data_IF_272617171721
#
_entry.id   IF_272617171721
#
_cell.length_a   1.000
_cell.length_b   1.000
_cell.length_c   1.000
_cell.angle_alpha   90.00
_cell.angle_beta   90.00
_cell.angle_gamma   90.00
#
_symmetry.space_group_name_H-M   'P 1'
#
loop_
_entity.id
_entity.type
_entity.pdbx_description
1 polymer ?
#
# COMPACT_ATOMS: atom_id res chain seq x y z
N UNK A 1 -43.40 -79.56 -3.65
CA UNK A 1 -42.45 -79.31 -2.57
C UNK A 1 -41.84 -78.60 -2.15
N UNK A 2 -41.47 -79.09 -0.64
CA UNK A 2 -40.74 -77.83 0.19
C UNK A 2 -39.23 -77.38 -0.59
N UNK A 3 -38.61 -76.90 0.25
CA UNK A 3 -39.12 -76.14 1.53
C UNK A 3 -38.46 -74.62 1.51
N UNK A 4 -39.53 -74.06 2.07
CA UNK A 4 -38.78 -72.66 3.33
C UNK A 4 -38.19 -71.08 3.05
N UNK A 5 -38.07 -70.06 3.25
CA UNK A 5 -38.72 -69.19 4.90
C UNK A 5 -38.43 -68.18 4.64
N UNK A 6 -38.81 -67.23 5.45
CA UNK A 6 -39.87 -66.59 6.59
C UNK A 6 -40.07 -64.57 6.31
N UNK A 7 -41.41 -64.72 6.36
CA UNK A 7 -41.95 -63.38 7.29
C UNK A 7 -41.50 -61.96 7.17
N UNK A 8 -41.88 -60.70 7.32
CA UNK A 8 -43.03 -60.56 8.02
C UNK A 8 -43.66 -59.21 7.76
N UNK A 9 -45.02 -58.87 7.81
CA UNK A 9 -45.88 -57.79 7.77
C UNK A 9 -45.77 -56.64 7.25
N UNK A 10 -46.85 -55.96 6.92
CA UNK A 10 -47.36 -54.87 6.94
C UNK A 10 -46.84 -53.93 7.51
N UNK A 11 -47.20 -52.72 7.50
CA UNK A 11 -47.56 -51.28 7.99
C UNK A 11 -47.05 -50.31 7.24
N UNK A 12 -47.97 -49.55 7.58
CA UNK A 12 -48.17 -47.80 6.83
C UNK A 12 -46.92 -47.03 7.53
N UNK A 13 -46.20 -45.97 6.35
CA UNK A 13 -44.89 -45.13 7.44
C UNK A 13 -46.39 -43.99 7.26
N UNK A 14 -46.86 -42.91 8.54
CA UNK A 14 -47.52 -41.92 8.16
C UNK A 14 -46.22 -41.31 7.80
N UNK A 15 -46.83 -39.80 7.30
CA UNK A 15 -46.40 -38.64 6.68
C UNK A 15 -45.82 -37.94 8.07
N UNK A 16 -44.87 -37.64 8.30
CA UNK A 16 -45.10 -36.39 9.67
C UNK A 16 -43.81 -35.54 9.31
N UNK A 17 -44.52 -34.52 8.64
CA UNK A 17 -43.66 -33.38 7.76
C UNK A 17 -42.44 -32.76 9.37
N UNK A 18 -41.82 -33.23 9.25
CA UNK A 18 -39.79 -32.72 9.68
C UNK A 18 -39.78 -31.66 8.81
N UNK A 19 -39.97 -30.55 8.98
CA UNK A 19 -39.36 -29.12 8.24
C UNK A 19 -38.28 -28.68 9.27
N UNK A 20 -37.37 -29.54 9.19
CA UNK A 20 -35.79 -29.47 9.42
C UNK A 20 -35.28 -27.59 8.65
N UNK A 21 -35.95 -27.00 9.45
CA UNK A 21 -36.18 -25.45 9.15
C UNK A 21 -34.23 -25.68 9.97
N UNK A 22 -33.32 -26.00 9.24
CA UNK A 22 -31.86 -24.96 9.32
C UNK A 22 -32.25 -23.80 8.77
N UNK A 23 -32.17 -23.14 10.32
CA UNK A 23 -31.86 -21.52 10.40
C UNK A 23 -30.74 -21.69 10.15
N UNK A 24 -30.22 -21.19 8.95
CA UNK A 24 -28.82 -20.26 8.38
C UNK A 24 -29.15 -19.17 9.32
N UNK A 25 -28.51 -19.18 10.21
CA UNK A 25 -28.50 -17.72 10.62
C UNK A 25 -27.32 -17.38 9.28
N UNK A 26 -27.94 -16.65 8.15
CA UNK A 26 -27.17 -16.02 7.78
C UNK A 26 -26.26 -14.61 8.77
N UNK A 27 -24.97 -14.71 9.42
CA UNK A 27 -24.62 -13.71 9.50
C UNK A 27 -23.98 -13.18 8.46
N UNK A 28 -24.84 -12.16 7.85
CA UNK A 28 -24.61 -11.32 7.49
C UNK A 28 -23.44 -10.63 7.97
N UNK A 29 -22.31 -10.48 6.97
CA UNK A 29 -21.14 -9.95 7.62
C UNK A 29 -21.38 -8.67 7.66
N UNK A 30 -22.21 -7.69 7.82
CA UNK A 30 -22.08 -6.29 7.37
C UNK A 30 -21.03 -5.47 8.38
N UNK A 31 -19.96 -6.29 8.83
CA UNK A 31 -19.02 -5.63 9.43
C UNK A 31 -17.59 -5.52 8.80
N UNK A 32 -17.13 -5.65 7.17
CA UNK A 32 -16.26 -5.23 6.61
C UNK A 32 -16.64 -4.14 6.02
N UNK A 33 -18.01 -3.69 5.78
CA UNK A 33 -18.18 -2.87 4.51
C UNK A 33 -18.39 -1.32 4.96
N UNK A 34 -18.51 -1.00 6.77
CA UNK A 34 -18.85 -0.59 7.92
C UNK A 34 -17.37 0.75 7.93
N UNK A 35 -16.18 0.49 7.87
CA UNK A 35 -15.22 1.06 8.41
C UNK A 35 -15.01 2.25 7.44
N UNK A 36 -14.97 2.24 6.37
CA UNK A 36 -15.31 3.63 5.66
C UNK A 36 -16.27 3.53 4.45
N UNK A 37 -17.29 4.52 4.49
CA UNK A 37 -18.06 4.53 3.77
C UNK A 37 -17.67 5.73 2.37
N UNK A 38 -16.30 5.13 1.70
CA UNK A 38 -15.86 6.13 0.92
C UNK A 38 -17.08 6.39 -0.41
N UNK A 39 -17.86 7.00 -0.21
CA UNK A 39 -19.21 7.28 -0.69
C UNK A 39 -18.98 8.77 -1.36
N UNK A 40 -18.35 8.98 -2.76
CA UNK A 40 -18.77 10.55 -3.45
C UNK A 40 -18.82 12.08 -2.94
N UNK A 41 -17.95 11.60 -2.43
CA UNK A 41 -17.16 13.09 -1.46
C UNK A 41 -15.91 13.75 -2.23
N UNK A 42 -15.31 13.48 -3.11
CA UNK A 42 -14.40 14.00 -4.22
C UNK A 42 -15.55 14.99 -5.06
N UNK A 43 -15.48 16.65 -4.47
CA UNK A 43 -15.73 17.72 -5.27
C UNK A 43 -14.46 18.19 -5.40
N UNK A 44 -13.84 17.09 -6.61
CA UNK A 44 -12.78 17.83 -7.83
C UNK A 44 -12.96 18.46 -8.43
N UNK A 45 -12.66 19.69 -8.78
CA UNK A 45 -12.30 20.43 -9.88
C UNK A 45 -10.64 19.83 -10.56
N UNK A 46 -11.42 19.64 -11.76
CA UNK A 46 -10.03 18.55 -12.67
C UNK A 46 -9.67 20.31 -13.38
N UNK A 47 -8.10 20.11 -13.68
CA UNK A 47 -7.98 21.76 -14.72
C UNK A 47 -6.81 20.79 -15.55
N UNK A 48 -7.48 21.61 -16.47
CA UNK A 48 -6.10 21.00 -17.79
C UNK A 48 -5.84 22.00 -18.73
N UNK A 49 -4.36 22.19 -18.16
CA UNK A 49 -4.05 24.08 -18.79
C UNK A 49 -4.49 24.82 -17.62
N UNK A 50 -4.86 25.88 -18.45
CA UNK A 50 -5.50 27.33 -17.48
C UNK A 50 -7.39 27.03 -17.47
N UNK A 51 -7.73 25.80 -18.31
CA UNK A 51 -9.38 25.43 -18.39
C UNK A 51 -9.42 24.62 -16.98
N UNK A 52 -10.65 24.43 -16.41
CA UNK A 52 -11.27 23.58 -15.84
C UNK A 52 -12.33 23.16 -16.33
N UNK A 53 -12.20 21.70 -15.64
CA UNK A 53 -13.11 20.34 -16.22
C UNK A 53 -14.04 19.55 -15.46
N UNK A 54 -15.46 19.42 -15.67
CA UNK A 54 -16.15 18.17 -15.12
C UNK A 54 -15.59 16.95 -14.69
N UNK A 55 -15.33 16.28 -13.38
CA UNK A 55 -14.76 14.78 -13.54
C UNK A 55 -14.93 14.00 -14.24
N UNK A 56 -16.34 13.52 -14.72
CA UNK A 56 -16.77 12.83 -15.53
C UNK A 56 -16.48 13.36 -17.07
N UNK A 57 -16.64 14.39 -17.25
CA UNK A 57 -15.48 14.95 -18.85
C UNK A 57 -14.30 14.54 -18.96
N UNK A 58 -13.53 14.77 -17.48
CA UNK A 58 -11.94 14.38 -17.53
C UNK A 58 -11.72 12.87 -17.77
N UNK A 59 -13.14 12.20 -17.03
CA UNK A 59 -12.91 10.57 -16.98
C UNK A 59 -13.25 10.16 -18.39
N UNK A 60 -13.87 10.69 -19.26
CA UNK A 60 -14.04 10.25 -20.51
C UNK A 60 -12.96 10.45 -21.68
N UNK A 61 -12.19 11.69 -21.27
CA UNK A 61 -10.90 12.25 -21.97
C UNK A 61 -10.07 10.85 -21.78
N UNK A 62 -10.12 10.11 -21.10
CA UNK A 62 -9.01 8.70 -20.27
C UNK A 62 -9.63 7.53 -20.85
N UNK A 63 -10.60 7.32 -21.79
CA UNK A 63 -11.27 6.07 -22.21
C UNK A 63 -10.46 5.48 -23.57
N UNK A 64 -9.53 5.91 -24.23
CA UNK A 64 -8.16 5.35 -24.64
C UNK A 64 -6.91 5.41 -24.85
N UNK A 65 -6.77 5.56 -23.26
CA UNK A 65 -5.43 5.53 -22.49
C UNK A 65 -5.54 4.31 -22.04
N UNK A 66 -4.29 4.03 -22.61
CA UNK A 66 -3.91 2.53 -22.07
C UNK A 66 -3.13 2.70 -20.59
N UNK A 67 -2.51 3.89 -20.98
CA UNK A 67 -1.39 4.27 -19.77
C UNK A 67 -2.11 5.37 -18.37
N UNK A 68 -2.52 5.14 -17.47
CA UNK A 68 -2.77 6.55 -16.85
C UNK A 68 -1.81 6.46 -15.23
N UNK A 69 -1.24 7.22 -15.50
CA UNK A 69 -0.04 7.65 -14.83
C UNK A 69 -0.74 8.98 -13.77
N UNK A 70 -1.14 8.52 -12.09
CA UNK A 70 -1.83 9.48 -11.09
C UNK A 70 -1.15 9.39 -10.22
N UNK A 71 -0.34 10.67 -9.72
CA UNK A 71 0.69 11.10 -8.60
C UNK A 71 0.00 11.36 -7.48
N UNK A 72 0.53 11.19 -6.45
CA UNK A 72 0.13 11.48 -5.12
C UNK A 72 1.11 11.85 -4.13
N UNK A 73 0.76 12.04 -3.11
CA UNK A 73 1.90 12.83 -1.92
C UNK A 73 1.95 12.16 -0.81
N UNK A 74 2.77 10.99 -0.57
CA UNK A 74 2.33 10.06 0.16
C UNK A 74 1.93 9.80 1.58
N UNK A 75 1.19 10.99 2.28
CA UNK A 75 0.73 11.40 3.31
C UNK A 75 -0.42 12.36 3.20
N UNK A 76 -1.31 12.26 2.35
CA UNK A 76 -2.41 13.05 1.35
C UNK A 76 -3.18 12.16 1.64
N UNK A 77 -4.47 12.36 2.18
CA UNK A 77 -5.34 10.60 2.00
C UNK A 77 -6.23 11.51 1.08
N UNK A 78 -6.51 12.30 0.90
CA UNK A 78 -7.06 12.85 -0.28
C UNK A 78 -6.61 12.95 -1.86
N UNK A 79 -5.24 12.52 -1.71
CA UNK A 79 -4.38 11.71 -3.32
C UNK A 79 -4.52 10.83 -3.20
N UNK A 80 -4.99 9.63 -2.35
CA UNK A 80 -5.57 8.07 -2.54
C UNK A 80 -7.26 7.95 -2.90
N UNK A 81 -7.87 9.33 -2.46
CA UNK A 81 -9.43 8.98 -2.52
C UNK A 81 -9.07 9.45 -4.02
N UNK A 82 -8.60 10.27 -4.24
CA UNK A 82 -8.56 10.33 -6.19
C UNK A 82 -7.87 9.70 -7.03
N UNK A 83 -6.95 8.90 -6.68
CA UNK A 83 -6.54 7.61 -7.06
C UNK A 83 -7.75 6.47 -7.02
N UNK A 84 -8.42 6.37 -6.08
CA UNK A 84 -9.50 5.06 -6.00
C UNK A 84 -10.99 5.90 -6.85
N UNK A 85 -11.24 7.11 -7.13
CA UNK A 85 -12.14 8.08 -7.77
C UNK A 85 -11.87 7.55 -9.27
N UNK A 86 -10.73 7.79 -10.20
CA UNK A 86 -10.30 7.84 -11.22
C UNK A 86 -10.33 6.00 -11.44
N UNK A 87 -9.49 5.23 -10.51
CA UNK A 87 -9.71 3.83 -10.86
C UNK A 87 -10.86 3.68 -11.06
N UNK A 88 -12.09 3.93 -10.04
CA UNK A 88 -13.32 2.96 -10.08
C UNK A 88 -14.29 4.21 -11.75
N UNK A 89 -13.97 5.12 -12.16
CA UNK A 89 -14.72 5.86 -13.73
C UNK A 89 -13.72 4.98 -14.62
N UNK A 90 -12.45 4.68 -14.18
CA UNK A 90 -11.78 3.78 -15.51
C UNK A 90 -12.45 2.56 -15.26
N UNK A 91 -12.77 1.94 -14.30
CA UNK A 91 -13.41 0.47 -14.64
C UNK A 91 -14.61 0.25 -15.29
N UNK A 92 -15.63 1.33 -14.77
CA UNK A 92 -16.68 1.56 -15.53
C UNK A 92 -16.95 1.70 -16.53
N UNK A 93 -16.14 2.10 -17.53
CA UNK A 93 -15.63 2.13 -18.84
C UNK A 93 -15.09 0.83 -19.60
N UNK A 94 -14.24 0.18 -18.44
CA UNK A 94 -13.67 -1.04 -18.98
C UNK A 94 -13.42 -2.00 -17.53
N UNK A 95 -13.56 -2.99 -17.52
CA UNK A 95 -13.02 -4.30 -16.40
C UNK A 95 -11.88 -4.46 -16.59
N UNK A 96 -11.17 -4.11 -17.90
CA UNK A 96 -9.68 -5.11 -18.18
C UNK A 96 -8.73 -3.88 -17.82
N UNK A 97 -8.17 -3.94 -16.61
CA UNK A 97 -7.44 -3.13 -15.87
C UNK A 97 -6.71 -3.69 -14.54
N UNK A 98 -5.54 -3.31 -14.94
CA UNK A 98 -4.29 -4.13 -13.31
C UNK A 98 -4.15 -2.27 -13.17
N UNK A 99 -3.21 -2.53 -11.74
CA UNK A 99 -3.17 -1.64 -11.00
C UNK A 99 -1.77 -1.49 -10.64
N UNK A 100 -0.45 -0.49 -11.30
CA UNK A 100 0.50 -1.42 -10.93
C UNK A 100 0.71 -0.12 -9.59
N UNK A 101 1.37 -0.38 -8.44
CA UNK A 101 1.68 0.20 -7.25
C UNK A 101 3.15 0.47 -7.20
N UNK A 102 3.22 1.81 -6.42
CA UNK A 102 4.75 1.77 -5.80
C UNK A 102 5.27 1.28 -4.41
N UNK A 103 4.14 1.37 -3.61
CA UNK A 103 3.99 1.16 -2.41
C UNK A 103 4.50 -0.87 -2.12
N UNK A 104 4.63 -1.50 -2.85
CA UNK A 104 5.08 -2.58 -3.05
C UNK A 104 6.34 -2.71 -3.88
N UNK A 105 6.95 -3.86 -3.28
CA UNK A 105 8.30 -4.61 -4.24
C UNK A 105 8.22 -5.93 -4.45
N UNK A 106 8.77 -5.80 -6.29
CA UNK A 106 7.88 -7.12 -6.78
C UNK A 106 8.43 -8.48 -6.40
N UNK A 107 9.40 -8.53 -5.61
CA UNK A 107 9.94 -10.00 -4.99
C UNK A 107 8.52 -10.13 -4.06
N UNK A 108 7.53 -9.26 -3.25
CA UNK A 108 6.83 -9.00 -2.52
C UNK A 108 5.07 -9.95 -3.22
N UNK A 109 5.26 -9.70 -4.69
CA UNK A 109 4.31 -10.28 -5.49
C UNK A 109 3.17 -11.27 -5.02
N UNK A 110 3.69 -12.30 -4.38
CA UNK A 110 3.06 -13.76 -4.26
C UNK A 110 1.92 -13.13 -3.21
N UNK A 111 2.35 -12.50 -2.14
CA UNK A 111 1.51 -12.03 -0.75
C UNK A 111 0.55 -11.37 -1.22
N UNK A 112 0.64 -10.54 -2.38
CA UNK A 112 -0.40 -9.46 -3.07
C UNK A 112 -1.49 -10.51 -3.59
N UNK A 113 -1.06 -11.28 -4.42
CA UNK A 113 -1.63 -12.13 -5.30
C UNK A 113 -2.45 -13.31 -4.21
N UNK A 114 -1.90 -13.82 -3.00
CA UNK A 114 -2.41 -14.59 -2.11
C UNK A 114 -3.74 -13.69 -1.58
N UNK A 115 -3.61 -12.33 -1.26
CA UNK A 115 -4.34 -11.45 -0.60
C UNK A 115 -5.77 -11.50 -1.54
N UNK A 116 -5.31 -10.62 -3.08
CA UNK A 116 -6.19 -10.33 -3.52
C UNK A 116 -7.22 -11.62 -4.10
N UNK A 117 -6.24 -12.86 -3.84
CA UNK A 117 -7.22 -14.21 -3.99
C UNK A 117 -8.47 -14.73 -2.70
N UNK A 118 -8.24 -13.80 -1.84
CA UNK A 118 -8.30 -14.13 -0.02
C UNK A 118 -8.20 -15.33 0.73
N UNK A 119 -7.02 -16.07 -0.27
CA UNK A 119 -5.99 -16.84 0.64
C UNK A 119 -5.28 -16.14 2.35
N UNK A 120 -5.23 -15.06 2.03
CA UNK A 120 -5.08 -14.75 3.11
C UNK A 120 -5.32 -13.27 3.86
N UNK A 121 -5.27 -13.47 5.16
CA UNK A 121 -5.33 -12.05 6.00
C UNK A 121 -4.70 -10.54 5.39
N UNK A 122 -5.36 -8.97 5.34
CA UNK A 122 -4.50 -8.10 5.46
C UNK A 122 -3.23 -8.02 6.42
N UNK A 123 -3.32 -8.79 7.54
CA UNK A 123 -2.43 -8.57 8.50
C UNK A 123 -1.23 -9.56 8.01
N UNK A 124 -1.76 -10.72 7.60
CA UNK A 124 -0.76 -11.65 6.80
C UNK A 124 0.06 -11.25 5.16
N UNK A 125 -1.03 -10.29 4.83
CA UNK A 125 -0.70 -9.31 3.71
C UNK A 125 1.10 -8.04 3.75
N UNK A 126 0.52 -7.56 5.22
CA UNK A 126 1.14 -6.58 5.60
C UNK A 126 2.92 -6.72 6.22
N UNK A 127 2.29 -8.75 6.96
CA UNK A 127 3.58 -8.46 7.12
C UNK A 127 4.23 -9.59 6.54
N UNK A 128 3.98 -10.44 4.98
CA UNK A 128 4.51 -10.91 4.24
C UNK A 128 5.20 -10.18 3.09
N UNK A 129 4.70 -9.04 2.80
CA UNK A 129 5.96 -7.92 2.39
C UNK A 129 6.39 -6.76 2.84
N UNK A 130 6.33 -6.95 4.06
CA UNK A 130 7.36 -6.63 4.87
C UNK A 130 6.71 -4.36 4.68
N UNK A 131 5.65 -4.14 4.19
CA UNK A 131 5.14 -3.18 4.57
C UNK A 131 5.39 -1.67 5.13
N UNK A 132 5.39 -2.21 6.48
CA UNK A 132 5.69 -1.01 7.83
C UNK A 132 7.20 -1.04 7.53
N UNK A 133 8.44 -2.03 7.70
CA UNK A 133 9.69 -2.28 7.02
C UNK A 133 10.64 -1.07 6.16
N UNK A 134 9.36 -1.26 4.90
CA UNK A 134 9.44 -0.38 3.85
C UNK A 134 9.41 0.62 3.83
N UNK A 135 7.54 0.82 3.27
CA UNK A 135 7.27 2.01 2.89
C UNK A 135 6.58 2.84 4.13
N UNK A 136 6.62 2.19 5.07
CA UNK A 136 6.15 2.81 6.53
C UNK A 136 4.71 3.60 7.23
N UNK A 137 3.84 4.40 5.21
CA UNK A 137 3.18 5.34 5.89
C UNK A 137 1.49 4.10 5.93
N UNK A 138 0.97 4.65 6.86
CA UNK A 138 -0.57 4.37 6.87
C UNK A 138 -1.73 3.53 6.22
N UNK A 139 -1.27 2.33 6.35
CA UNK A 139 -1.85 1.53 4.99
C UNK A 139 -3.71 1.77 4.66
N UNK A 140 -4.16 1.91 6.20
CA UNK A 140 -5.52 3.30 5.49
C UNK A 140 -5.87 3.93 4.65
N UNK A 141 -4.69 4.25 4.47
CA UNK A 141 -4.79 5.16 3.13
C UNK A 141 -4.88 5.03 1.87
N UNK A 142 -4.70 3.47 2.01
CA UNK A 142 -4.10 2.57 0.27
C UNK A 142 -4.97 1.72 0.36
N UNK A 143 -6.06 1.07 2.03
CA UNK A 143 -7.03 0.22 1.92
C UNK A 143 -8.05 0.06 1.00
N UNK A 144 -8.44 1.82 0.86
CA UNK A 144 -9.50 1.81 0.05
C UNK A 144 -9.73 1.36 -1.49
N UNK A 145 -8.44 1.84 -2.51
CA UNK A 145 -8.12 1.14 -3.81
C UNK A 145 -7.64 -0.58 -3.53
N UNK A 146 -6.72 -0.83 -2.55
CA UNK A 146 -6.44 -2.39 -2.25
C UNK A 146 -7.80 -3.51 -2.36
N UNK A 147 -9.11 -2.71 -1.14
CA UNK A 147 -10.20 -3.06 -1.16
C UNK A 147 -11.32 -3.46 -2.36
N UNK A 148 -11.67 -2.23 -3.09
CA UNK A 148 -11.85 -1.91 -4.56
C UNK A 148 -11.11 -3.25 -5.55
N UNK A 149 -9.70 -2.85 -5.53
CA UNK A 149 -8.87 -4.04 -6.64
C UNK A 149 -9.82 -5.73 -6.21
N UNK A 150 -9.71 -5.75 -4.71
CA UNK A 150 -10.09 -7.34 -4.45
C UNK A 150 -11.11 -7.61 -4.43
N UNK A 151 -12.61 -6.80 -4.40
CA UNK A 151 -13.74 -7.20 -4.42
C UNK A 151 -13.87 -6.95 -6.19
N UNK A 152 -12.96 -6.24 -7.05
CA UNK A 152 -13.87 -6.72 -8.51
C UNK A 152 -12.39 -7.59 -9.79
N UNK A 153 -11.90 -8.18 -8.39
CA UNK A 153 -10.98 -9.53 -8.83
C UNK A 153 -9.82 -8.27 -9.72
N UNK A 154 -9.34 -7.03 -9.61
CA UNK A 154 -8.45 -6.71 -10.27
C UNK A 154 -7.04 -7.08 -9.87
N UNK A 155 -5.98 -7.28 -10.79
CA UNK A 155 -4.66 -7.30 -10.44
C UNK A 155 -3.98 -6.22 -9.97
N UNK A 156 -3.02 -6.31 -8.67
CA UNK A 156 -2.33 -5.79 -8.29
C UNK A 156 -0.66 -5.58 -8.21
N UNK A 157 0.03 -5.09 -9.16
CA UNK A 157 1.49 -5.58 -9.65
C UNK A 157 2.59 -4.31 -8.46
N UNK A 158 2.93 -4.91 -7.69
CA UNK A 158 4.37 -4.78 -7.17
C UNK A 158 4.90 -4.04 -7.88
N UNK A 159 5.38 -2.82 -8.52
CA UNK A 159 6.30 -1.78 -9.32
C UNK A 159 7.99 -1.73 -8.75
N UNK A 160 8.26 -1.61 -7.48
CA UNK A 160 9.20 -1.08 -6.84
C UNK A 160 9.98 -1.92 -6.99
N UNK A 161 11.60 -1.69 -6.58
CA UNK A 161 12.87 -2.09 -6.63
C UNK A 161 13.02 -2.78 -5.36
N UNK A 162 13.64 -3.65 -5.08
CA UNK A 162 14.12 -3.98 -3.46
C UNK A 162 14.92 -2.76 -3.10
N UNK A 163 14.52 -2.74 -1.80
CA UNK A 163 15.02 -1.84 -0.30
C UNK A 163 16.71 -2.04 -0.38
N UNK A 164 16.58 -3.47 -0.13
CA UNK A 164 18.10 -3.62 -0.09
C UNK A 164 19.25 -3.47 -0.30
N UNK A 165 18.85 -3.61 -2.19
CA UNK A 165 19.49 -2.60 -3.91
C UNK A 165 19.92 -1.51 -3.69
N UNK A 166 18.94 -0.75 -3.60
CA UNK A 166 18.33 0.59 -3.45
C UNK A 166 19.59 1.58 -2.22
N UNK A 167 19.38 0.64 -1.17
CA UNK A 167 20.29 1.60 -0.01
C UNK A 167 21.94 1.45 -0.63
N UNK A 168 21.94 -0.40 -0.75
CA UNK A 168 23.40 -0.70 -1.35
C UNK A 168 23.96 0.51 -1.97
N UNK A 169 23.20 0.50 -3.39
CA UNK A 169 23.45 1.48 -4.59
C UNK A 169 23.78 2.81 -3.26
N UNK A 170 22.71 3.61 -2.99
CA UNK A 170 23.10 4.83 -2.02
C UNK A 170 24.39 4.68 -1.15
N UNK A 171 24.79 3.35 -0.58
CA UNK A 171 25.99 3.67 0.09
C UNK A 171 27.56 3.20 -0.31
N UNK A 172 26.86 2.32 -1.64
CA UNK A 172 28.32 2.28 -2.29
C UNK A 172 28.20 2.07 -3.77
N UNK A 173 27.18 2.71 -4.32
CA UNK A 173 27.35 2.97 -6.06
C UNK A 173 26.45 1.72 -6.68
N UNK A 174 26.26 1.63 -8.02
CA UNK A 174 25.84 0.86 -8.93
C UNK A 174 26.39 0.01 -8.56
N UNK A 175 28.07 -0.15 -9.02
CA UNK A 175 29.15 -1.00 -9.08
C UNK A 175 28.97 -1.95 -8.35
N UNK A 176 28.45 -1.60 -6.74
CA UNK A 176 28.72 -2.52 -6.05
C UNK A 176 27.56 -3.69 -5.72
N UNK A 177 26.96 -3.91 -6.52
CA UNK A 177 26.04 -5.09 -6.49
C UNK A 177 26.89 -6.40 -7.30
N UNK A 178 26.42 -7.08 -6.65
CA UNK A 178 26.89 -8.90 -7.08
C UNK A 178 25.92 -8.88 -8.91
N UNK A 179 26.79 -10.06 -9.50
CA UNK A 179 25.97 -10.69 -10.56
C UNK A 179 24.24 -10.91 -10.08
N UNK A 180 23.56 -11.27 -9.01
CA UNK A 180 22.42 -12.09 -8.54
C UNK A 180 21.86 -10.87 -8.14
N UNK A 181 22.55 -9.77 -7.50
CA UNK A 181 22.06 -8.55 -7.36
C UNK A 181 21.53 -7.32 -7.94
N UNK A 182 22.55 -7.64 -8.99
CA UNK A 182 22.16 -6.76 -10.32
C UNK A 182 21.07 -7.23 -11.23
N UNK A 183 20.77 -8.66 -11.52
CA UNK A 183 19.73 -8.97 -12.34
C UNK A 183 18.38 -8.84 -11.70
N UNK A 184 18.12 -8.14 -10.73
CA UNK A 184 17.35 -8.33 -10.03
C UNK A 184 17.07 -6.70 -10.35
N UNK A 185 17.32 -5.91 -10.91
CA UNK A 185 17.03 -4.97 -11.56
C UNK A 185 17.38 -4.32 -12.81
N UNK A 186 16.70 -3.86 -14.25
CA UNK A 186 16.40 -3.41 -15.01
C UNK A 186 17.78 -3.70 -16.08
N UNK A 187 18.00 -4.24 -16.80
CA UNK A 187 19.36 -4.57 -17.60
C UNK A 187 19.58 -3.61 -18.09
N UNK A 188 18.93 -2.27 -18.54
CA UNK A 188 19.52 -0.95 -19.06
C UNK A 188 18.73 0.30 -17.65
N UNK A 189 19.53 0.98 -17.21
CA UNK A 189 19.68 1.98 -16.12
C UNK A 189 19.57 3.49 -16.93
N UNK A 190 18.95 4.20 -17.66
CA UNK A 190 19.12 5.18 -18.45
C UNK A 190 19.75 6.33 -17.10
N UNK A 191 20.45 7.11 -17.45
CA UNK A 191 20.59 8.71 -16.94
C UNK A 191 19.80 9.08 -16.68
N UNK A 192 19.32 10.42 -15.90
CA UNK A 192 18.68 11.31 -15.65
C UNK A 192 19.16 12.63 -16.54
N UNK A 193 18.22 12.98 -17.72
CA UNK A 193 18.58 13.68 -18.36
C UNK A 193 18.71 15.15 -17.35
N UNK A 194 19.17 16.09 -18.06
CA UNK A 194 19.69 17.57 -17.93
C UNK A 194 18.69 18.06 -16.88
N UNK A 195 17.38 18.47 -17.58
CA UNK A 195 15.91 18.83 -16.66
C UNK A 195 15.78 18.14 -15.49
N UNK A 196 15.31 16.64 -15.76
CA UNK A 196 15.41 16.17 -14.58
C UNK A 196 16.31 16.28 -13.48
N UNK A 197 17.69 15.53 -13.89
CA UNK A 197 18.73 16.02 -13.25
C UNK A 197 18.94 17.39 -12.09
N UNK A 198 19.10 18.28 -12.63
CA UNK A 198 18.32 19.54 -12.13
C UNK A 198 17.38 20.00 -10.94
N UNK A 199 16.16 19.29 -11.44
CA UNK A 199 14.93 18.90 -10.40
C UNK A 199 15.40 18.49 -9.37
N UNK A 200 16.06 17.20 -9.24
CA UNK A 200 16.56 15.89 -8.33
C UNK A 200 17.83 16.85 -7.53
N UNK A 201 18.71 17.90 -7.95
CA UNK A 201 19.55 18.30 -7.58
C UNK A 201 18.99 20.04 -6.54
N UNK A 202 17.43 20.36 -6.64
CA UNK A 202 16.83 21.41 -5.79
C UNK A 202 16.30 20.48 -4.73
N UNK A 203 15.61 19.01 -4.77
CA UNK A 203 15.60 17.74 -3.70
C UNK A 203 16.32 18.04 -3.39
N UNK A 204 17.85 17.29 -3.73
CA UNK A 204 18.54 16.78 -2.89
C UNK A 204 19.07 17.73 -1.73
N UNK A 205 19.21 19.36 -2.40
CA UNK A 205 19.91 20.71 -1.35
C UNK A 205 19.26 20.63 -0.04
N UNK A 206 17.68 20.12 -0.13
CA UNK A 206 17.36 20.65 0.76
C UNK A 206 17.49 19.40 2.21
N UNK A 207 17.92 18.37 1.57
CA UNK A 207 17.87 17.15 2.59
C UNK A 207 19.85 17.07 2.72
N UNK A 208 20.66 17.76 1.64
CA UNK A 208 22.17 16.93 2.08
C UNK A 208 22.94 17.98 0.97
N UNK A 209 24.45 17.66 1.28
CA UNK A 209 25.06 18.84 0.75
C UNK A 209 26.91 18.39 -0.17
N UNK A 210 26.54 16.88 -0.29
CA UNK A 210 28.05 16.35 -0.80
C UNK A 210 27.36 16.16 -2.56
N UNK A 211 28.05 15.96 -3.23
CA UNK A 211 28.04 16.22 -4.75
C UNK A 211 27.96 14.64 -5.06
N UNK A 212 29.19 13.35 -4.40
CA UNK A 212 28.84 11.98 -4.90
C UNK A 212 27.59 11.69 -4.17
N UNK A 213 27.07 12.00 -3.07
CA UNK A 213 25.94 12.01 -1.93
C UNK A 213 24.90 12.14 -3.19
N UNK A 214 24.88 12.76 -3.81
CA UNK A 214 24.02 13.57 -5.29
C UNK A 214 24.06 12.33 -6.42
N UNK A 215 25.19 12.23 -7.06
CA UNK A 215 24.79 11.21 -7.90
C UNK A 215 24.47 9.98 -7.84
N UNK A 216 24.76 9.33 -6.23
CA UNK A 216 24.31 7.99 -5.87
C UNK A 216 22.50 8.26 -5.94
N UNK A 217 22.22 9.65 -5.38
CA UNK A 217 20.82 9.75 -5.11
C UNK A 217 19.71 9.72 -6.30
N UNK A 218 20.36 10.08 -7.35
CA UNK A 218 20.34 10.77 -8.63
C UNK A 218 20.17 8.76 -9.06
N UNK A 219 21.28 8.17 -9.09
CA UNK A 219 21.02 6.84 -9.34
C UNK A 219 19.90 5.99 -8.57
N UNK A 220 19.40 5.94 -7.78
CA UNK A 220 18.55 5.45 -6.89
C UNK A 220 17.33 6.04 -7.38
N UNK A 221 16.65 6.68 -8.26
CA UNK A 221 15.21 7.82 -8.33
C UNK A 221 15.92 7.03 -9.71
N UNK A 222 16.63 6.73 -10.90
CA UNK A 222 16.35 6.30 -11.78
C UNK A 222 16.42 4.70 -11.48
N UNK A 223 16.63 3.87 -10.76
CA UNK A 223 16.63 2.90 -10.47
C UNK A 223 15.34 2.73 -9.97
N UNK A 224 14.65 3.10 -9.09
CA UNK A 224 13.45 2.98 -8.76
C UNK A 224 12.34 3.17 -10.15
N UNK A 225 12.66 4.39 -10.91
CA UNK A 225 11.74 4.72 -12.36
C UNK A 225 11.84 3.27 -13.03
N UNK A 226 12.93 2.84 -13.42
CA UNK A 226 12.81 1.86 -14.75
C UNK A 226 12.83 0.64 -14.12
N UNK A 227 12.86 0.41 -12.69
CA UNK A 227 12.50 -0.80 -12.19
C UNK A 227 10.89 -1.06 -12.51
N UNK A 228 10.05 0.12 -11.82
CA UNK A 228 8.47 0.01 -11.83
C UNK A 228 8.19 0.12 -13.47
N UNK A 229 8.61 1.11 -14.69
CA UNK A 229 8.44 1.06 -15.53
C UNK A 229 8.22 -0.13 -16.01
N UNK A 230 9.98 -1.01 -15.87
CA UNK A 230 10.14 -2.24 -16.82
C UNK A 230 9.07 -4.04 -16.29
N UNK A 231 8.86 -3.40 -14.87
CA UNK A 231 7.18 -4.02 -14.65
C UNK A 231 6.24 -3.58 -14.69
N UNK A 232 5.97 -2.86 -14.67
CA UNK A 232 4.59 -1.98 -15.62
C UNK A 232 4.39 -2.98 -17.61
N UNK A 233 5.58 -2.35 -17.90
CA UNK A 233 5.52 -2.54 -19.27
C UNK A 233 5.94 -4.65 -19.57
N UNK A 234 6.04 -5.21 -18.49
CA UNK A 234 5.79 -7.05 -18.85
C UNK A 234 5.15 -7.00 -18.23
N UNK A 235 4.05 -6.74 -17.52
CA UNK A 235 2.88 -6.90 -17.45
C UNK A 235 1.78 -6.76 -18.59
N UNK A 236 1.64 -5.53 -18.70
CA UNK A 236 1.08 -5.23 -20.66
C UNK A 236 1.12 -6.02 -21.48
N UNK A 237 2.74 -6.25 -21.52
CA UNK A 237 2.98 -7.01 -23.19
C UNK A 237 2.31 -8.58 -22.66
N UNK A 238 2.35 -9.35 -21.57
CA UNK A 238 1.88 -10.52 -21.18
C UNK A 238 0.67 -10.18 -21.32
N UNK A 239 -0.31 -9.16 -21.15
CA UNK A 239 -1.62 -9.03 -20.76
C UNK A 239 -1.92 -7.79 -21.85
N UNK A 240 -2.20 -8.25 -23.32
CA UNK A 240 -1.95 -7.05 -24.36
C UNK A 240 -3.57 -6.79 -24.19
N UNK A 241 -4.70 -7.06 -23.82
CA UNK A 241 -6.09 -6.54 -23.84
C UNK A 241 -6.56 -5.97 -22.27
N UNK A 242 -5.27 -5.64 -21.40
CA UNK A 242 -5.27 -4.89 -20.42
C UNK A 242 -4.91 -3.24 -20.58
N UNK A 243 -5.35 -2.09 -19.77
CA UNK A 243 -5.03 -0.92 -19.91
C UNK A 243 -4.30 -1.18 -18.27
N UNK A 244 -3.05 -0.36 -17.69
CA UNK A 244 -2.89 -0.05 -16.66
C UNK A 244 -2.81 1.32 -15.96
N UNK A 245 -3.33 0.95 -14.74
CA UNK A 245 -3.11 2.35 -13.88
C UNK A 245 -2.07 2.47 -13.07
N UNK A 246 -1.07 3.48 -13.16
CA UNK A 246 0.18 3.63 -11.98
C UNK A 246 -0.32 4.77 -10.84
N UNK A 247 0.27 4.16 -9.66
CA UNK A 247 -0.35 4.92 -8.14
C UNK A 247 1.69 4.62 -7.72
N UNK A 248 1.36 6.08 -7.96
CA UNK A 248 3.24 6.18 -7.30
C UNK A 248 3.06 8.01 -7.12
N UNK A 249 4.35 8.71 -6.38
CA UNK A 249 4.49 9.74 -5.81
C UNK A 249 4.90 11.00 -7.36
N UNK A 250 4.03 11.57 -6.95
CA UNK A 250 3.74 13.02 -8.11
C UNK A 250 5.20 13.08 -8.78
N UNK A 251 6.49 12.96 -8.06
CA UNK A 251 8.01 12.83 -8.16
C UNK A 251 8.32 12.21 -8.87
N UNK A 252 8.18 10.70 -9.81
CA UNK A 252 8.57 10.35 -10.34
C UNK A 252 7.47 9.87 -11.61
N UNK A 253 6.89 11.37 -11.88
CA UNK A 253 5.45 11.43 -12.50
C UNK A 253 5.57 12.05 -13.32
N UNK A 254 6.20 13.80 -12.78
CA UNK A 254 5.92 15.09 -13.02
C UNK A 254 6.97 15.47 -14.29
N UNK A 255 6.70 15.96 -15.35
CA UNK A 255 7.03 16.73 -16.77
C UNK A 255 6.87 15.12 -17.27
N UNK A 256 6.39 14.52 -17.06
CA UNK A 256 6.57 13.44 -17.92
C UNK A 256 8.03 12.55 -18.07
N UNK A 257 8.61 12.86 -16.71
CA UNK A 257 9.67 12.18 -16.35
C UNK A 257 9.17 11.48 -15.41
N UNK A 258 10.81 10.05 -15.16
CA UNK A 258 10.53 9.03 -14.01
C UNK A 258 9.70 8.09 -15.35
N UNK A 259 8.72 7.51 -14.57
CA UNK A 259 7.84 6.47 -14.71
C UNK A 259 7.31 6.67 -16.30
N UNK A 260 6.70 7.91 -16.26
CA UNK A 260 6.20 7.99 -17.74
C UNK A 260 6.88 7.91 -18.93
N UNK A 261 7.79 8.10 -18.94
CA UNK A 261 9.32 8.22 -20.02
C UNK A 261 9.71 7.02 -19.95
N UNK A 262 9.80 6.34 -19.15
CA UNK A 262 10.27 4.54 -19.67
C UNK A 262 9.56 3.81 -19.86
N UNK A 263 8.06 4.20 -19.49
CA UNK A 263 7.15 3.44 -20.23
C UNK A 263 7.51 3.95 -21.71
N UNK A 264 6.92 5.17 -21.92
CA UNK A 264 7.12 5.82 -23.66
C UNK A 264 8.45 5.23 -24.23
N UNK A 265 9.51 4.78 -23.66
CA UNK A 265 10.88 4.98 -24.26
C UNK A 265 10.18 3.53 -24.54
N UNK A 266 9.66 2.48 -23.94
CA UNK A 266 9.60 1.03 -24.08
C UNK A 266 8.38 0.71 -25.34
N UNK A 267 7.35 1.77 -25.16
CA UNK A 267 5.73 1.78 -25.96
C UNK A 267 5.42 2.88 -26.70
N UNK A 268 6.52 3.03 -27.53
CA UNK A 268 6.16 4.78 -28.52
C UNK A 268 4.75 4.76 -28.87
N UNK A 269 4.56 3.99 -29.43
CA UNK A 269 2.89 4.05 -30.06
C UNK A 269 1.84 3.94 -28.76
N UNK A 270 1.82 3.94 -28.18
CA UNK A 270 0.70 3.85 -26.54
C UNK A 270 0.20 4.90 -26.19
N UNK A 271 -1.34 4.84 -26.43
CA UNK A 271 -1.85 6.42 -25.55
C UNK A 271 -1.27 6.49 -24.00
N UNK A 272 -1.18 7.41 -23.95
CA UNK A 272 -1.09 8.21 -22.43
C UNK A 272 -1.47 8.96 -22.21
N UNK A 273 -1.53 9.53 -20.69
CA UNK A 273 -1.89 10.49 -19.68
C UNK A 273 -1.15 10.16 -18.50
N UNK A 274 -0.46 11.52 -17.66
CA UNK A 274 -0.35 11.99 -16.14
C UNK A 274 -1.20 12.84 -15.55
N UNK A 275 -1.91 12.28 -14.58
CA UNK A 275 -2.87 13.09 -13.77
C UNK A 275 -2.16 13.38 -12.03
N UNK A 276 -1.94 14.61 -11.65
CA UNK A 276 -1.42 14.65 -10.59
C UNK A 276 -2.43 15.01 -9.53
N UNK A 277 -2.55 14.99 -8.12
CA UNK A 277 -3.44 15.93 -7.31
C UNK A 277 -2.25 17.04 -6.99
N UNK A 278 -3.54 18.27 -7.00
CA UNK A 278 -3.21 19.32 -6.00
C UNK A 278 -3.56 20.17 -5.34
N UNK A 279 -3.20 21.45 -4.70
CA UNK A 279 -4.36 22.13 -3.81
C UNK A 279 -5.03 23.29 -4.17
N UNK A 280 -6.22 23.45 -4.02
CA UNK A 280 -6.86 24.45 -4.54
C UNK A 280 -6.87 26.09 -4.72
N UNK A 281 -6.47 26.56 -5.86
CA UNK A 281 -5.75 27.49 -6.09
C UNK A 281 -4.37 27.81 -5.57
N UNK A 282 -3.37 26.52 -5.75
CA UNK A 282 -2.08 26.10 -6.15
C UNK A 282 -1.72 27.00 -7.47
N UNK A 283 -1.00 27.55 -7.78
CA UNK A 283 -0.13 27.94 -9.45
C UNK A 283 0.52 26.31 -9.50
N UNK A 284 -0.10 25.61 -10.31
CA UNK A 284 0.83 24.18 -10.81
C UNK A 284 1.80 24.50 -11.53
N UNK A 285 3.09 24.34 -10.87
CA UNK A 285 4.42 24.72 -11.40
C UNK A 285 4.89 23.24 -12.15
N UNK A 286 3.87 22.24 -11.93
CA UNK A 286 4.72 20.70 -12.38
C UNK A 286 3.96 20.77 -13.55
N UNK A 287 4.51 20.13 -14.64
CA UNK A 287 3.80 19.36 -15.69
C UNK A 287 3.48 18.68 -15.80
N UNK A 288 1.97 18.08 -16.18
CA UNK A 288 0.94 16.75 -16.40
C UNK A 288 0.21 17.38 -17.25
N UNK A 289 -0.55 16.22 -17.39
CA UNK A 289 -2.16 16.90 -19.09
C UNK A 289 -2.80 17.34 -18.02
N UNK A 290 -3.13 16.58 -16.63
CA UNK A 290 -4.62 16.83 -15.38
C UNK A 290 -4.16 17.44 -14.04
N UNK A 291 -4.45 17.97 -13.73
CA UNK A 291 -4.45 18.18 -12.35
C UNK A 291 -5.61 18.10 -11.73
N UNK A 292 -6.59 17.08 -10.51
CA UNK A 292 -7.24 16.89 -9.38
C UNK A 292 -6.80 17.82 -8.61
N UNK A 293 -7.88 18.56 -7.70
CA UNK A 293 -7.42 19.66 -7.22
C UNK A 293 -8.54 19.09 -5.96
N UNK A 294 -7.94 18.58 -4.59
CA UNK A 294 -8.39 18.15 -3.23
C UNK A 294 -7.99 19.10 -2.03
N UNK A 295 -9.27 18.91 -1.79
CA UNK A 295 -9.39 19.55 0.25
C UNK A 295 -8.56 18.89 0.50
N UNK A 296 -7.89 19.03 1.44
CA UNK A 296 -7.21 18.32 2.51
C UNK A 296 -7.97 17.14 3.30
N UNK A 297 -7.98 16.01 3.02
CA UNK A 297 -8.73 14.95 4.23
C UNK A 297 -7.94 14.27 5.02
N UNK A 298 -8.51 13.87 5.77
CA UNK A 298 -7.25 13.00 6.78
C UNK A 298 -8.15 11.83 7.44
N UNK A 299 -6.96 10.92 7.51
CA UNK A 299 -7.80 9.74 8.06
C UNK A 299 -8.02 10.38 9.81
N UNK A 300 -8.95 9.53 10.54
CA UNK A 300 -9.09 9.39 12.10
C UNK A 300 -8.11 9.11 12.91
N UNK A 301 -7.61 9.75 13.57
CA UNK A 301 -5.95 9.83 14.45
C UNK A 301 -6.69 8.02 14.85
N UNK A 302 -5.24 7.15 15.20
CA UNK A 302 -5.06 6.24 15.44
C UNK A 302 -4.35 6.38 16.91
N UNK A 303 -4.86 5.70 17.82
CA UNK A 303 -4.30 6.10 19.52
C UNK A 303 -2.76 5.30 19.50
N UNK A 304 -1.72 6.44 19.56
CA UNK A 304 -0.79 6.62 19.86
C UNK A 304 0.34 6.20 21.22
N UNK A 305 1.13 5.18 21.54
CA UNK A 305 2.25 4.49 22.18
C UNK A 305 3.07 6.12 22.73
N UNK A 306 3.66 6.72 21.47
CA UNK A 306 4.06 7.65 21.63
C UNK A 306 5.79 7.02 21.82
N UNK A 307 6.49 6.11 20.70
CA UNK A 307 7.55 5.34 20.70
C UNK A 307 7.98 5.33 19.62
N UNK A 308 9.26 5.48 20.08
CA UNK A 308 10.14 4.53 18.41
C UNK A 308 10.79 3.72 18.07
N UNK A 309 10.53 2.69 17.28
CA UNK A 309 10.63 1.20 17.39
C UNK A 309 11.98 0.75 16.53
N UNK A 310 12.42 -0.39 16.84
CA UNK A 310 13.64 -0.86 15.72
C UNK A 310 13.40 -2.20 15.38
N UNK A 311 13.13 -3.07 14.54
CA UNK A 311 12.43 -3.95 14.20
C UNK A 311 13.82 -4.63 14.17
N UNK A 312 14.01 -6.08 15.22
CA UNK A 312 15.12 -6.82 15.42
C UNK A 312 14.86 -8.41 14.93
N UNK A 313 15.52 -8.99 14.79
CA UNK A 313 15.50 -10.61 14.59
C UNK A 313 14.90 -11.47 15.27
N UNK A 314 15.26 -10.64 16.72
CA UNK A 314 14.26 -11.03 17.98
C UNK A 314 12.78 -10.51 18.50
N UNK A 315 12.68 -9.68 17.61
CA UNK A 315 11.31 -9.03 18.00
C UNK A 315 11.71 -7.71 18.04
N UNK A 316 10.18 -6.71 18.39
CA UNK A 316 9.85 -5.57 17.97
C UNK A 316 10.72 -5.05 19.40
N UNK A 317 11.25 -4.28 19.39
CA UNK A 317 11.77 -3.29 20.33
C UNK A 317 11.73 -1.48 20.85
N UNK A 318 11.67 -0.93 21.51
CA UNK A 318 11.41 0.41 22.06
C UNK A 318 12.63 0.99 22.25
N UNK A 319 13.18 1.54 20.70
CA UNK A 319 14.56 2.66 20.93
C UNK A 319 14.48 3.64 21.53
N UNK A 320 13.39 4.44 21.33
CA UNK A 320 13.72 5.39 22.19
C UNK A 320 11.57 5.46 22.63
N UNK A 321 11.49 6.99 23.49
CA UNK A 321 10.28 7.20 23.92
C UNK A 321 10.21 8.60 23.80
N UNK A 322 8.93 9.17 23.09
CA UNK A 322 8.75 10.80 23.23
C UNK A 322 8.24 10.77 24.74
N UNK A 323 9.32 12.14 25.05
CA UNK A 323 8.75 12.54 25.99
C UNK A 323 7.29 12.89 26.80
N UNK A 324 7.07 12.45 27.86
CA UNK A 324 5.69 12.78 27.73
C UNK A 324 4.55 12.05 27.37
N UNK A 325 5.33 10.89 26.02
CA UNK A 325 4.52 10.64 25.55
C UNK A 325 3.72 8.93 26.25
N UNK A 326 2.66 8.82 25.62
CA UNK A 326 1.80 7.21 26.59
C UNK A 326 2.17 6.87 27.30
N UNK A 327 3.24 5.47 26.18
CA UNK A 327 4.31 4.88 26.90
C UNK A 327 5.28 5.46 28.17
N UNK A 328 5.85 6.68 27.88
CA UNK A 328 6.72 6.88 28.31
C UNK A 328 5.82 7.30 30.11
N UNK A 329 4.56 7.70 30.59
CA UNK A 329 3.87 7.76 31.05
C UNK A 329 3.75 6.70 31.91
N UNK A 330 2.81 5.77 31.23
CA UNK A 330 2.44 4.44 31.45
C UNK A 330 4.26 3.78 32.35
N UNK A 331 5.63 4.20 32.25
CA UNK A 331 6.23 3.33 32.99
C UNK A 331 7.28 2.16 31.91
N UNK A 332 7.34 2.43 30.58
CA UNK A 332 7.50 1.39 29.42
C UNK A 332 9.04 1.89 29.45
N UNK A 333 10.08 1.36 28.91
CA UNK A 333 11.44 1.90 28.97
C UNK A 333 12.17 1.56 27.30
N UNK A 334 13.33 2.42 26.95
CA UNK A 334 14.44 2.10 25.85
C UNK A 334 14.73 1.04 26.48
N UNK A 335 15.08 -0.27 25.32
CA UNK A 335 15.76 -1.82 25.53
C UNK A 335 14.20 -2.48 25.44
N UNK A 336 12.89 -1.96 26.12
CA UNK A 336 11.85 -2.92 26.48
C UNK A 336 11.88 -3.57 24.59
N UNK A 337 11.54 -4.84 24.83
CA UNK A 337 10.84 -5.73 23.71
C UNK A 337 9.02 -5.48 23.78
N UNK A 338 8.92 -5.13 22.77
CA UNK A 338 7.04 -5.31 22.40
C UNK A 338 6.76 -7.24 22.04
N UNK A 339 5.75 -7.54 23.08
CA UNK A 339 5.75 -8.69 23.38
C UNK A 339 4.20 -9.17 22.76
N UNK A 340 2.90 -8.34 23.24
CA UNK A 340 1.49 -8.41 23.07
C UNK A 340 1.39 -6.73 23.25
N UNK A 341 -0.26 -6.98 22.18
CA UNK A 341 -1.05 -5.49 22.33
C UNK A 341 -2.30 -6.56 22.57
N UNK A 342 -2.97 -6.12 24.13
CA UNK A 342 -3.85 -6.68 25.16
C UNK A 342 -3.16 -8.21 24.71
N UNK A 343 -4.36 -9.51 24.36
CA UNK A 343 -3.91 -10.52 24.13
C UNK A 343 -3.23 -11.02 22.78
N UNK A 344 -3.23 -9.97 21.80
CA UNK A 344 -2.55 -10.08 20.79
C UNK A 344 -0.68 -9.94 20.69
N UNK A 345 -0.46 -11.39 20.57
CA UNK A 345 1.12 -11.63 20.17
C UNK A 345 1.51 -10.68 18.63
N UNK A 346 3.11 -9.77 19.46
CA UNK A 346 3.35 -8.84 18.62
C UNK A 346 4.66 -9.36 17.77
N UNK A 347 5.35 -9.58 17.16
CA UNK A 347 6.24 -10.01 16.50
C UNK A 347 7.20 -9.11 15.92
N UNK A 348 6.40 -7.80 14.61
CA UNK A 348 6.71 -7.19 13.92
C UNK A 348 5.95 -6.16 13.80
N UNK A 349 6.46 -4.51 13.41
CA UNK A 349 6.06 -3.62 13.32
C UNK A 349 4.43 -3.59 12.60
N UNK A 350 4.10 -4.66 12.08
CA UNK A 350 2.96 -4.87 11.21
C UNK A 350 1.57 -5.05 12.12
N UNK A 351 2.02 -6.37 12.96
CA UNK A 351 1.31 -6.33 14.09
C UNK A 351 0.92 -5.39 15.02
N UNK A 352 1.86 -4.39 15.31
CA UNK A 352 1.99 -3.58 16.36
C UNK A 352 1.00 -2.44 15.64
N UNK A 353 1.53 -1.85 14.91
CA UNK A 353 0.11 -1.20 13.88
C UNK A 353 -1.16 -1.27 13.64
N UNK A 354 -1.15 -2.11 13.40
CA UNK A 354 -2.53 -2.53 12.83
C UNK A 354 -3.03 -3.58 13.94
N UNK A 355 -2.73 -4.12 15.07
CA UNK A 355 -3.97 -3.67 16.30
C UNK A 355 -3.80 -2.50 16.67
N UNK A 356 -3.04 -1.42 16.67
CA UNK A 356 -3.04 -0.09 17.11
C UNK A 356 -4.30 0.84 16.54
N UNK A 357 -4.34 0.25 15.15
CA UNK A 357 -5.27 0.92 13.79
C UNK A 357 -6.40 0.43 14.72
N UNK A 358 -7.18 -0.21 15.61
CA UNK A 358 -8.40 -0.66 16.06
C UNK A 358 -8.71 0.49 17.11
N UNK A 359 -8.21 1.30 17.66
CA UNK A 359 -7.81 2.14 18.87
C UNK A 359 -7.72 3.68 18.57
N UNK A 360 -8.28 4.59 19.11
CA UNK A 360 -8.60 5.97 19.14
C UNK A 360 -7.62 6.46 20.50
N UNK A 361 -6.89 7.83 20.11
CA UNK A 361 -6.48 8.79 21.14
C UNK A 361 -7.58 8.56 22.60
N UNK A 362 -7.16 8.36 23.31
CA UNK A 362 -7.86 7.88 25.19
C UNK A 362 -8.28 6.97 25.35
N UNK A 363 -8.50 5.97 24.50
CA UNK A 363 -8.70 4.55 24.66
C UNK A 363 -7.49 3.80 25.57
N UNK A 364 -7.83 2.63 25.98
CA UNK A 364 -6.71 2.04 27.11
C UNK A 364 -6.71 0.78 26.57
N UNK A 365 -5.40 0.52 26.14
CA UNK A 365 -4.21 -0.48 26.11
C UNK A 365 -3.54 -1.59 27.09
N UNK A 366 -3.71 -2.50 26.96
CA UNK A 366 -2.35 -3.34 27.88
C UNK A 366 -1.42 -3.99 26.53
N UNK A 367 -0.08 -3.67 27.27
CA UNK A 367 1.12 -3.74 26.12
C UNK A 367 1.81 -4.93 26.83
N UNK A 368 1.93 -6.10 26.85
CA UNK A 368 3.37 -7.25 27.45
C UNK A 368 4.53 -6.93 26.95
N UNK A 369 5.38 -5.98 28.11
CA UNK A 369 6.95 -5.85 27.63
C UNK A 369 8.07 -6.66 27.75
N UNK A 370 8.92 -7.42 27.25
CA UNK A 370 10.03 -8.00 28.14
C UNK A 370 11.15 -7.07 28.10
N UNK A 371 11.81 -6.85 29.27
CA UNK A 371 12.95 -5.87 30.09
C UNK A 371 13.82 -6.65 30.29
N UNK A 372 15.19 -6.25 30.11
CA UNK A 372 16.32 -6.70 30.58
C UNK A 372 16.56 -6.13 31.94
N UNK A 373 17.00 -6.76 33.51
CA UNK A 373 17.21 -6.16 34.13
C UNK A 373 18.99 -5.68 34.31
N UNK A 374 19.38 -4.70 35.12
CA UNK A 374 20.81 -5.08 35.22
C UNK A 374 22.11 -6.06 35.49
N UNK A 375 21.41 -7.08 35.82
CA UNK A 375 21.93 -8.60 35.92
C UNK A 375 21.49 -9.01 34.15
N UNK A 376 21.03 -8.85 33.39
CA UNK A 376 20.96 -9.57 32.36
C UNK A 376 19.33 -10.45 32.50
N UNK A 377 18.66 -10.59 33.38
CA UNK A 377 17.92 -11.42 33.77
C UNK A 377 16.54 -10.59 32.72
N UNK A 378 15.64 -11.51 32.04
CA UNK A 378 14.70 -10.95 30.97
C UNK A 378 13.94 -11.34 31.92
N UNK A 379 12.75 -10.67 32.46
CA UNK A 379 11.59 -10.59 32.80
C UNK A 379 10.51 -9.73 32.04
N UNK A 380 9.45 -9.68 32.32
CA UNK A 380 7.80 -9.51 31.37
C UNK A 380 6.97 -8.39 32.33
N UNK A 381 7.02 -7.65 31.96
CA UNK A 381 5.35 -6.88 32.64
C UNK A 381 4.63 -6.64 31.46
N UNK A 382 3.12 -6.45 32.33
CA UNK A 382 2.18 -5.88 31.76
C UNK A 382 1.45 -4.61 31.86
N UNK A 383 1.65 -3.45 31.06
CA UNK A 383 1.92 -1.98 31.03
C UNK A 383 0.08 -1.77 30.75
N UNK A 384 -0.61 -1.32 31.34
CA UNK A 384 -1.74 -0.47 30.79
C UNK A 384 -1.52 1.05 30.12
N UNK A 385 -1.44 1.21 29.00
CA UNK A 385 -1.54 2.49 28.87
C UNK A 385 -3.06 3.13 27.91
N UNK A 386 -3.32 4.44 28.55
CA UNK A 386 -3.95 5.80 27.85
C UNK A 386 -3.13 5.52 26.34
N UNK A 387 -4.09 5.58 25.47
CA UNK A 387 -3.09 6.02 24.06
C UNK A 387 -3.38 7.58 23.91
N UNK A 388 -2.59 7.95 23.36
CA UNK A 388 -2.42 9.42 22.57
C UNK A 388 -2.94 9.81 20.91
#
# INVERSE_FOLDING_TARGET
MTPLLYSIWRMRCFLTSGCLAIALIATSFPALASLLNHQNQIQATVRHQDTDLDFQVFLEQLRDKRWVFVGETHDRYDHHLTQLAILKGLYEQSPKIAIGVEWFQQAFQPAIDDWLAANISEDELLRRSGYYERWRYDYRMLRPVMEFAKAHQLPVIALNAPTELTRKVAASGLASLSSEERAQLPETIHPADPVYRAKLEKIFQQHQRDKKQFERFVTVQRIWEETMASHAVRFLNDHPNYRMIILAGSGHMSYGKGIPADVARQQPDDAMVVVLSSDPGKVEVEQADYFVQTQLHSLPPTGKLGVWLDQQAQGLMIKRLIEKGAAAQAGVRSGDQITHLNDQPIQTMADLLLGLSRFFPGDAVSIRVKRQNQQGKKQSFDINIKLQ
#
